data_IF_687564549906
#
_entry.id   IF_687564549906
#
_cell.length_a   1.000
_cell.length_b   1.000
_cell.length_c   1.000
_cell.angle_alpha   90.00
_cell.angle_beta   90.00
_cell.angle_gamma   90.00
#
_symmetry.space_group_name_H-M   'P 1'
#
loop_
_entity.id
_entity.type
_entity.pdbx_description
1 polymer ?
#
# COMPACT_ATOMS: atom_id res chain seq x y z
N UNK A 1 -11.64 -22.02 -13.59
CA UNK A 1 -10.90 -22.09 -12.34
C UNK A 1 -9.82 -20.80 -12.57
N UNK A 2 -9.20 -21.56 -13.36
CA UNK A 2 -7.77 -21.10 -13.74
C UNK A 2 -7.36 -19.49 -14.37
N UNK A 3 -8.58 -19.67 -15.47
CA UNK A 3 -8.16 -18.65 -15.94
C UNK A 3 -9.01 -16.87 -15.03
N UNK A 4 -9.84 -17.47 -14.64
CA UNK A 4 -11.08 -16.68 -13.77
C UNK A 4 -9.96 -16.13 -11.99
N UNK A 5 -9.03 -16.93 -11.94
CA UNK A 5 -7.95 -16.45 -11.18
C UNK A 5 -7.08 -15.63 -10.98
N UNK A 6 -6.65 -15.82 -12.21
CA UNK A 6 -5.53 -14.85 -13.03
C UNK A 6 -6.52 -13.48 -13.38
N UNK A 7 -7.51 -12.90 -13.91
CA UNK A 7 -8.31 -12.09 -13.95
C UNK A 7 -8.36 -11.49 -12.75
N UNK A 8 -8.84 -12.00 -12.08
CA UNK A 8 -8.75 -11.50 -10.35
C UNK A 8 -8.07 -11.06 -9.83
N UNK A 9 -6.81 -11.66 -9.67
CA UNK A 9 -5.08 -11.00 -9.25
C UNK A 9 -4.81 -10.14 -10.15
N UNK A 10 -4.96 -9.65 -11.30
CA UNK A 10 -4.31 -8.77 -12.22
C UNK A 10 -5.90 -7.79 -12.09
N UNK A 11 -6.75 -7.59 -11.87
CA UNK A 11 -8.05 -7.06 -11.05
C UNK A 11 -6.80 -5.61 -9.89
N UNK A 12 -7.49 -7.16 -9.02
CA UNK A 12 -6.69 -6.78 -7.49
C UNK A 12 -5.05 -6.27 -7.44
N UNK A 13 -4.53 -6.22 -8.21
CA UNK A 13 -2.79 -5.65 -8.35
C UNK A 13 -3.16 -5.05 -9.66
N UNK A 14 -4.11 -4.62 -10.27
CA UNK A 14 -4.26 -3.39 -11.29
C UNK A 14 -3.04 -2.17 -11.01
N UNK A 15 -3.21 -1.80 -9.78
CA UNK A 15 -2.56 -0.27 -9.41
C UNK A 15 -0.76 -0.69 -9.48
N UNK A 16 -0.58 -1.69 -9.33
CA UNK A 16 0.77 -2.00 -9.26
C UNK A 16 1.45 -2.94 -10.51
N UNK A 17 0.86 -3.13 -11.39
CA UNK A 17 1.19 -3.88 -12.59
C UNK A 17 0.43 -2.78 -13.79
N UNK A 18 0.00 -1.76 -13.51
CA UNK A 18 0.25 -1.13 -14.38
C UNK A 18 1.14 -0.34 -14.66
N UNK A 19 1.52 0.01 -16.10
CA UNK A 19 2.91 0.84 -16.70
C UNK A 19 4.13 -0.56 -16.34
N UNK A 20 3.78 -1.46 -16.09
CA UNK A 20 5.04 -2.62 -15.64
C UNK A 20 5.40 -3.52 -16.19
N UNK A 21 6.35 -3.99 -16.82
CA UNK A 21 6.74 -5.47 -17.41
C UNK A 21 6.61 -6.78 -16.71
N UNK A 22 5.91 -7.51 -16.11
CA UNK A 22 6.02 -8.47 -15.58
C UNK A 22 5.49 -9.91 -15.87
N UNK A 23 5.85 -11.11 -15.08
CA UNK A 23 5.39 -12.38 -16.31
C UNK A 23 4.41 -13.19 -15.14
N UNK A 24 3.36 -13.80 -16.04
CA UNK A 24 3.11 -14.74 -15.40
C UNK A 24 3.03 -16.48 -15.09
N UNK A 25 3.13 -17.16 -13.96
CA UNK A 25 3.71 -18.18 -13.91
C UNK A 25 2.54 -18.93 -13.46
N UNK A 26 2.11 -20.23 -14.84
CA UNK A 26 0.77 -20.85 -13.92
C UNK A 26 1.22 -22.50 -14.70
N UNK A 27 0.62 -23.52 -13.68
CA UNK A 27 0.35 -24.66 -14.29
C UNK A 27 -0.12 -25.25 -15.62
N UNK A 28 -0.92 -24.18 -15.49
CA UNK A 28 -2.12 -24.35 -16.95
C UNK A 28 -1.83 -24.15 -18.56
N UNK A 29 -1.28 -25.57 -18.98
CA UNK A 29 -1.18 -24.98 -20.32
C UNK A 29 -2.04 -24.36 -21.26
N UNK A 30 -3.76 -24.50 -20.91
CA UNK A 30 -4.58 -24.17 -21.86
C UNK A 30 -4.80 -22.90 -21.57
N UNK A 31 -4.35 -22.28 -21.07
CA UNK A 31 -4.15 -20.30 -20.60
C UNK A 31 -3.39 -19.87 -21.63
N UNK A 32 -2.54 -20.54 -22.07
CA UNK A 32 -1.47 -19.66 -23.35
C UNK A 32 -1.81 -19.88 -24.90
N UNK A 33 -2.63 -21.23 -24.80
CA UNK A 33 -3.49 -21.21 -26.36
C UNK A 33 -5.11 -20.26 -25.76
N UNK A 34 -5.50 -19.90 -24.63
CA UNK A 34 -6.64 -19.59 -24.77
C UNK A 34 -6.72 -18.04 -25.07
N UNK A 35 -5.41 -17.27 -24.89
CA UNK A 35 -5.34 -15.74 -25.13
C UNK A 35 -4.75 -15.78 -27.15
N UNK A 36 -4.78 -16.80 -27.69
CA UNK A 36 -4.44 -16.81 -29.01
C UNK A 36 -5.70 -17.51 -30.15
N UNK A 37 -6.39 -17.80 -28.69
CA UNK A 37 -7.42 -18.53 -30.00
C UNK A 37 -9.01 -17.87 -29.53
N UNK A 38 -9.99 -17.74 -30.53
CA UNK A 38 -11.50 -16.98 -31.13
C UNK A 38 -12.24 -17.78 -29.60
N UNK A 39 -12.05 -16.35 -28.74
CA UNK A 39 -12.88 -17.15 -27.68
C UNK A 39 -14.26 -18.27 -28.17
N UNK A 40 -14.70 -19.35 -27.56
CA UNK A 40 -15.41 -20.02 -28.03
C UNK A 40 -17.14 -19.79 -26.99
N UNK A 41 -16.98 -18.89 -26.09
CA UNK A 41 -18.04 -18.45 -25.03
C UNK A 41 -17.85 -17.00 -25.30
N UNK A 42 -19.13 -16.29 -24.57
CA UNK A 42 -19.26 -14.80 -23.98
C UNK A 42 -18.54 -14.36 -22.99
N UNK A 43 -18.34 -15.33 -21.64
CA UNK A 43 -17.27 -15.51 -20.43
C UNK A 43 -15.79 -15.81 -20.72
N UNK A 44 -15.03 -16.11 -21.84
CA UNK A 44 -14.33 -16.37 -22.25
C UNK A 44 -13.36 -14.74 -23.05
N UNK A 45 -15.06 -14.12 -23.82
CA UNK A 45 -14.29 -13.60 -24.71
C UNK A 45 -14.19 -12.29 -23.75
N UNK A 46 -15.03 -11.73 -22.51
CA UNK A 46 -14.91 -10.54 -21.38
C UNK A 46 -13.84 -10.89 -20.42
N UNK A 47 -12.96 -12.18 -20.64
CA UNK A 47 -12.33 -12.23 -19.77
C UNK A 47 -10.91 -12.08 -20.67
N UNK A 48 -10.76 -12.42 -21.87
CA UNK A 48 -10.36 -12.18 -22.90
C UNK A 48 -9.59 -10.71 -22.83
N UNK A 49 -10.34 -9.52 -23.14
CA UNK A 49 -11.08 -8.28 -23.00
C UNK A 49 -10.25 -7.52 -21.81
N UNK A 50 -10.88 -8.08 -20.50
CA UNK A 50 -9.97 -7.29 -19.62
C UNK A 50 -8.46 -7.66 -19.26
N UNK A 51 -8.04 -9.27 -19.97
CA UNK A 51 -6.77 -8.81 -19.92
C UNK A 51 -5.97 -8.30 -21.21
N UNK A 52 -6.07 -8.10 -22.11
CA UNK A 52 -6.28 -7.41 -23.30
C UNK A 52 -4.56 -6.11 -23.21
N UNK A 53 -5.40 -5.35 -22.06
CA UNK A 53 -4.56 -4.11 -21.60
C UNK A 53 -3.10 -4.70 -21.08
N UNK A 54 -2.80 -5.65 -20.95
CA UNK A 54 -1.72 -6.48 -20.44
C UNK A 54 -0.64 -7.10 -21.19
N UNK A 55 -1.65 -7.33 -22.29
CA UNK A 55 -1.28 -8.27 -22.90
C UNK A 55 0.68 -8.09 -23.90
N UNK A 56 0.70 -7.15 -23.82
CA UNK A 56 2.30 -6.64 -24.49
C UNK A 56 2.88 -6.66 -23.03
N UNK A 57 2.89 -6.82 -21.75
CA UNK A 57 3.66 -6.73 -20.88
C UNK A 57 3.99 -7.60 -19.87
N UNK A 58 2.83 -8.71 -20.42
CA UNK A 58 2.57 -9.61 -19.66
C UNK A 58 2.81 -11.03 -20.22
N UNK A 59 4.45 -11.74 -20.66
CA UNK A 59 4.29 -13.14 -20.96
C UNK A 59 3.89 -14.21 -20.00
N UNK A 60 3.40 -15.68 -20.29
CA UNK A 60 2.25 -16.19 -19.96
C UNK A 60 3.60 -17.31 -20.13
N UNK A 61 4.37 -17.63 -18.94
CA UNK A 61 4.95 -18.26 -19.11
C UNK A 61 3.89 -20.05 -17.93
N UNK A 62 4.26 -21.60 -18.22
CA UNK A 62 3.86 -22.69 -18.19
C UNK A 62 5.16 -23.39 -17.48
N UNK A 63 5.02 -23.83 -16.29
CA UNK A 63 5.61 -24.29 -15.48
C UNK A 63 4.81 -25.81 -14.66
N UNK A 64 5.80 -26.32 -14.42
CA UNK A 64 5.19 -27.76 -14.42
C UNK A 64 4.39 -27.56 -12.36
N UNK A 65 3.48 -28.48 -12.17
CA UNK A 65 2.71 -28.24 -10.97
C UNK A 65 3.56 -28.37 -9.93
N UNK A 66 4.96 -29.43 -9.31
CA UNK A 66 6.00 -29.65 -8.86
C UNK A 66 6.25 -28.78 -8.41
N UNK A 67 6.94 -28.03 -8.81
CA UNK A 67 7.31 -26.52 -8.44
C UNK A 67 6.54 -25.14 -8.14
N UNK A 68 5.50 -25.53 -8.25
CA UNK A 68 4.51 -24.71 -7.89
C UNK A 68 3.46 -24.52 -6.06
N UNK A 69 4.58 -25.28 -5.58
CA UNK A 69 3.72 -25.54 -3.96
C UNK A 69 3.66 -24.17 -3.40
N UNK A 70 3.76 -23.09 -3.67
CA UNK A 70 3.46 -21.53 -3.09
C UNK A 70 2.43 -21.39 -3.41
N UNK A 71 1.88 -21.69 -4.74
CA UNK A 71 0.49 -20.83 -5.28
C UNK A 71 -0.71 -22.48 -5.29
N UNK A 72 -0.18 -23.46 -5.15
CA UNK A 72 -0.98 -24.61 -4.67
C UNK A 72 -1.66 -24.76 -3.49
N UNK A 73 -0.66 -24.43 -2.47
CA UNK A 73 -0.49 -24.19 -0.88
C UNK A 73 -2.00 -23.27 -0.58
N UNK A 74 -1.92 -22.44 -1.15
CA UNK A 74 -3.01 -21.23 -1.23
C UNK A 74 -4.05 -21.60 -1.76
N UNK A 75 -4.57 -22.15 -2.79
CA UNK A 75 -5.38 -22.65 -3.90
C UNK A 75 -5.81 -24.27 -3.25
N UNK A 76 -5.16 -24.93 -2.54
CA UNK A 76 -5.82 -25.72 -1.41
C UNK A 76 -6.03 -25.94 -0.07
N UNK A 77 -5.64 -24.51 0.40
CA UNK A 77 -6.00 -24.25 1.88
C UNK A 77 -6.77 -22.93 2.05
N UNK A 78 -7.57 -22.78 0.89
CA UNK A 78 -8.60 -21.30 1.30
C UNK A 78 -9.29 -21.24 2.31
N UNK A 79 -9.19 -20.55 3.17
CA UNK A 79 -10.10 -20.24 4.32
C UNK A 79 -11.39 -19.82 4.03
N UNK A 80 -12.39 -20.26 4.66
CA UNK A 80 -13.64 -20.09 4.57
C UNK A 80 -13.99 -18.69 4.37
N UNK A 81 -14.74 -17.91 3.64
CA UNK A 81 -15.11 -16.12 3.65
C UNK A 81 -16.06 -16.16 4.42
N UNK A 82 -15.83 -16.05 5.85
CA UNK A 82 -16.05 -16.13 6.91
C UNK A 82 -16.18 -14.50 7.61
N UNK A 83 -16.88 -13.81 8.47
CA UNK A 83 -16.32 -12.27 8.75
C UNK A 83 -14.67 -12.82 9.48
N UNK A 84 -14.62 -13.74 10.16
CA UNK A 84 -13.54 -13.96 10.83
C UNK A 84 -12.12 -14.23 10.27
N UNK A 85 -12.13 -14.01 8.74
CA UNK A 85 -10.93 -14.05 7.97
C UNK A 85 -10.70 -12.69 7.77
N UNK A 86 -9.58 -12.60 7.43
CA UNK A 86 -9.11 -10.89 7.60
C UNK A 86 -9.28 -10.65 6.01
N UNK A 87 -9.30 -11.85 5.41
CA UNK A 87 -9.54 -11.04 3.54
C UNK A 87 -11.14 -11.74 3.43
N UNK A 88 -12.12 -11.20 4.07
CA UNK A 88 -13.54 -11.71 4.45
C UNK A 88 -13.66 -10.44 3.41
N UNK A 89 -14.54 -11.09 1.99
CA UNK A 89 -15.55 -10.22 1.28
C UNK A 89 -16.75 -10.24 1.53
N UNK A 90 -17.65 -9.34 1.73
CA UNK A 90 -18.98 -9.51 1.37
C UNK A 90 -19.81 -9.70 0.15
N UNK A 91 -20.57 -10.55 0.02
CA UNK A 91 -21.04 -10.88 -1.43
C UNK A 91 -21.83 -9.32 -2.22
N UNK A 92 -21.99 -8.89 -1.30
CA UNK A 92 -22.87 -7.28 -2.41
C UNK A 92 -22.05 -6.34 -2.00
N UNK A 93 -20.90 -6.29 -1.10
CA UNK A 93 -19.65 -5.06 -1.64
C UNK A 93 -19.17 -4.68 -2.75
N UNK A 94 -20.16 -3.56 -3.23
CA UNK A 94 -19.13 -2.95 -4.44
C UNK A 94 -18.34 -2.09 -3.59
N UNK A 95 -16.89 -3.16 -4.45
CA UNK A 95 -15.51 -2.39 -3.96
C UNK A 95 -15.35 -0.73 -4.52
N UNK A 96 -15.97 0.08 -3.65
CA UNK A 96 -16.04 1.53 -3.08
C UNK A 96 -14.05 1.48 -3.08
N UNK A 97 -13.51 1.33 -4.23
CA UNK A 97 -12.16 1.75 -3.98
C UNK A 97 -12.48 3.54 -3.72
N UNK A 98 -12.15 4.19 -2.41
CA UNK A 98 -12.39 5.26 -2.23
C UNK A 98 -11.13 5.94 -3.26
N UNK A 99 -11.34 6.57 -3.97
CA UNK A 99 -10.28 7.42 -4.71
C UNK A 99 -10.37 8.48 -3.84
N UNK A 100 -9.41 8.04 -3.08
CA UNK A 100 -8.70 9.26 -1.91
C UNK A 100 -7.81 10.10 -3.09
N UNK A 101 -8.16 10.95 -3.72
CA UNK A 101 -7.48 12.43 -5.20
C UNK A 101 -6.67 13.27 -4.28
N UNK A 102 -5.80 12.43 -3.35
CA UNK A 102 -4.76 13.04 -2.83
C UNK A 102 -4.26 13.64 -3.57
N UNK A 103 -4.21 14.83 -4.80
CA UNK A 103 -3.43 15.27 -5.39
C UNK A 103 -2.31 15.42 -5.17
N UNK A 104 -1.14 14.50 -6.21
CA UNK A 104 0.21 14.46 -5.84
C UNK A 104 1.01 15.83 -5.85
N UNK A 105 0.95 16.67 -5.73
CA UNK A 105 1.02 18.14 -5.94
C UNK A 105 1.12 18.82 -4.29
N UNK A 106 -0.06 18.37 -3.84
CA UNK A 106 -0.71 18.74 -2.70
C UNK A 106 0.08 18.04 -1.02
N UNK A 107 0.34 16.45 -1.40
CA UNK A 107 1.30 15.57 -0.95
C UNK A 107 2.78 16.34 0.02
N UNK A 108 3.43 17.32 -0.17
CA UNK A 108 4.37 18.53 -0.09
C UNK A 108 3.64 19.07 1.10
N UNK A 109 2.29 19.92 0.70
CA UNK A 109 1.44 20.83 1.73
C UNK A 109 1.08 20.13 3.00
N UNK A 110 0.21 19.04 2.61
CA UNK A 110 -0.26 18.51 3.33
C UNK A 110 0.79 17.81 4.78
N UNK A 111 1.87 16.90 4.56
CA UNK A 111 2.48 16.60 5.34
C UNK A 111 3.15 17.45 5.65
N UNK A 112 3.21 18.55 5.27
CA UNK A 112 4.16 19.59 6.07
C UNK A 112 3.04 20.28 7.28
N UNK A 113 1.98 20.44 7.15
CA UNK A 113 0.82 20.71 7.61
C UNK A 113 0.69 19.92 8.97
N UNK A 114 0.33 18.38 8.62
CA UNK A 114 0.10 16.99 9.14
C UNK A 114 1.50 17.68 10.32
N UNK A 115 2.45 17.36 10.11
CA UNK A 115 3.78 17.66 10.75
C UNK A 115 3.53 18.64 11.95
N UNK A 116 3.23 19.69 11.41
CA UNK A 116 2.87 21.30 12.01
C UNK A 116 2.15 20.80 13.13
N UNK A 117 1.14 20.41 12.91
CA UNK A 117 0.13 20.37 13.55
C UNK A 117 0.32 19.23 14.99
N UNK A 118 1.18 18.36 14.41
CA UNK A 118 1.77 17.24 15.44
C UNK A 118 2.53 18.71 16.68
N UNK A 119 3.55 18.64 16.20
CA UNK A 119 4.17 19.92 17.31
C UNK A 119 3.14 21.10 17.66
N UNK A 120 2.61 21.07 17.38
CA UNK A 120 1.36 22.26 18.24
C UNK A 120 0.39 21.73 19.34
N UNK A 121 0.43 19.90 19.08
CA UNK A 121 -0.44 19.02 20.23
C UNK A 121 0.41 18.72 20.98
N UNK A 122 1.60 18.18 20.75
CA UNK A 122 2.49 18.07 22.00
C UNK A 122 3.05 19.28 23.15
N UNK A 123 2.81 19.36 24.34
CA UNK A 123 3.05 20.68 25.22
C UNK A 123 4.87 20.95 25.35
N UNK A 124 5.22 19.68 25.39
CA UNK A 124 6.88 20.54 24.96
C UNK A 124 7.30 20.92 23.59
N UNK A 125 6.90 20.36 22.84
CA UNK A 125 7.31 20.64 21.35
C UNK A 125 7.02 22.15 21.56
N UNK A 126 5.66 22.61 21.42
CA UNK A 126 5.40 23.97 21.20
C UNK A 126 5.94 25.15 22.30
N UNK A 127 6.07 24.38 23.02
CA UNK A 127 7.28 25.47 23.81
C UNK A 127 8.46 25.64 23.43
N UNK A 128 9.64 24.10 23.03
CA UNK A 128 10.42 23.96 22.31
C UNK A 128 10.66 25.29 20.84
N UNK A 129 9.68 25.16 19.97
CA UNK A 129 9.30 25.85 19.10
C UNK A 129 9.67 27.32 19.35
N UNK A 130 8.59 27.55 20.61
CA UNK A 130 8.42 29.04 20.97
C UNK A 130 9.31 29.41 21.45
N UNK A 131 10.66 29.04 22.09
CA UNK A 131 11.64 29.23 22.68
C UNK A 131 12.56 29.47 21.76
N UNK A 132 12.42 28.51 20.54
CA UNK A 132 13.43 28.58 19.16
C UNK A 132 13.57 29.70 18.45
N UNK A 133 12.09 29.97 18.34
CA UNK A 133 11.56 31.51 17.66
C UNK A 133 11.83 32.63 18.40
N UNK A 134 12.12 32.57 19.55
CA UNK A 134 12.66 33.72 20.32
C UNK A 134 13.75 34.05 20.30
N UNK A 135 14.28 35.39 19.94
CA UNK A 135 15.83 36.16 20.15
C UNK A 135 16.66 35.88 21.66
N UNK A 136 15.33 35.99 22.92
CA UNK A 136 15.78 36.18 24.32
C UNK A 136 15.59 34.57 25.02
N UNK A 137 15.87 34.61 25.85
CA UNK A 137 15.94 32.97 26.65
C UNK A 137 14.91 33.36 27.82
N UNK A 138 13.65 32.95 28.00
CA UNK A 138 12.68 33.00 28.65
C UNK A 138 12.72 32.03 29.56
N UNK A 139 13.27 32.11 30.73
CA UNK A 139 13.04 31.48 32.13
C UNK A 139 12.07 30.99 32.13
N UNK A 140 10.72 31.32 32.00
CA UNK A 140 9.44 31.30 32.39
C UNK A 140 9.31 29.80 31.84
N UNK A 141 9.13 29.76 30.46
CA UNK A 141 9.12 28.66 29.69
C UNK A 141 9.89 27.68 29.87
N UNK A 142 10.79 27.62 29.86
CA UNK A 142 12.38 26.73 30.03
C UNK A 142 12.09 25.96 31.21
N UNK A 143 11.50 26.11 32.69
CA UNK A 143 11.34 26.09 33.81
C UNK A 143 9.31 25.11 33.39
N UNK A 144 8.92 25.52 32.35
CA UNK A 144 7.61 24.26 31.89
C UNK A 144 7.96 23.03 31.37
N UNK A 145 8.63 23.25 30.48
CA UNK A 145 9.02 21.90 30.10
C UNK A 145 9.27 20.75 30.81
N UNK A 146 9.55 19.48 30.73
CA UNK A 146 9.90 18.22 31.23
C UNK A 146 11.18 18.24 31.24
N UNK A 147 11.80 17.00 32.83
CA UNK A 147 13.02 17.59 32.64
C UNK A 147 14.23 16.89 31.63
N UNK A 148 13.71 16.10 30.94
CA UNK A 148 14.04 15.25 29.94
C UNK A 148 14.71 16.05 28.77
N UNK A 149 13.50 17.22 28.27
CA UNK A 149 13.56 18.31 27.37
C UNK A 149 14.43 19.67 27.98
N UNK A 150 14.31 19.52 29.19
CA UNK A 150 15.19 20.77 30.16
C UNK A 150 16.82 20.99 30.00
N UNK A 151 17.37 19.30 30.20
CA UNK A 151 18.39 19.29 29.98
C UNK A 151 18.85 18.89 28.23
N UNK A 152 18.18 18.54 27.26
CA UNK A 152 18.27 18.33 25.89
C UNK A 152 18.67 19.54 25.94
N UNK A 153 17.96 20.38 26.09
CA UNK A 153 17.38 21.88 25.48
C UNK A 153 19.04 23.20 26.08
N UNK A 154 19.43 22.95 27.29
CA UNK A 154 20.58 23.08 28.17
C UNK A 154 21.80 22.78 27.50
N UNK A 155 22.17 21.67 26.45
CA UNK A 155 23.20 20.79 26.26
C UNK A 155 22.91 21.12 24.66
N UNK A 156 21.92 21.46 23.76
CA UNK A 156 21.89 22.20 22.27
C UNK A 156 21.65 20.74 21.62
N UNK A 157 21.29 19.61 22.36
CA UNK A 157 21.00 18.11 21.49
C UNK A 157 19.25 18.00 21.03
N UNK A 158 19.14 18.57 19.95
CA UNK A 158 18.05 18.30 19.52
C UNK A 158 17.68 17.47 17.70
N UNK A 159 19.35 16.20 17.86
CA UNK A 159 19.21 15.56 16.71
C UNK A 159 18.14 14.23 17.10
N UNK A 160 17.47 13.51 16.04
CA UNK A 160 16.74 12.62 16.03
C UNK A 160 17.61 11.45 16.60
N UNK A 161 18.71 11.45 16.67
CA UNK A 161 18.89 9.94 16.97
C UNK A 161 19.63 9.98 18.44
N UNK A 162 19.27 11.00 19.26
CA UNK A 162 19.41 11.14 20.65
C UNK A 162 18.34 10.65 21.58
N UNK A 163 17.00 10.00 20.47
CA UNK A 163 15.86 9.55 20.65
C UNK A 163 15.13 10.03 21.49
N UNK A 164 15.08 11.75 21.43
CA UNK A 164 13.77 12.69 22.24
C UNK A 164 12.83 13.00 21.32
N UNK A 165 12.85 12.76 20.16
CA UNK A 165 11.93 12.95 19.07
C UNK A 165 11.85 11.68 17.99
#
# INVERSE_FOLDING_TARGET
MEFLCLVWEIKKLHYYLDGSDFEVITDCNAMKSLLNMKPPNRHMLRWQIAIQEYRGNMPILHKEGTIHKNADGFSRWALANTPDNPAYVPFEAEQQIPIEGRNITDIGTEFFEEVRESYKKYKNFYILTSLLDRYCKDTSLFNALDEVWNNAYFEGRFHLFDGII
#
